data_IF_026339601519
#
_entry.id   IF_026339601519
#
_cell.length_a   1.000
_cell.length_b   1.000
_cell.length_c   1.000
_cell.angle_alpha   90.00
_cell.angle_beta   90.00
_cell.angle_gamma   90.00
#
_symmetry.space_group_name_H-M   'P 1'
#
loop_
_entity.id
_entity.type
_entity.pdbx_description
1 polymer ?
#
# COMPACT_ATOMS: atom_id res chain seq x y z
N UNK A 1 -120.90 18.05 -14.25
CA UNK A 1 -119.37 18.72 -14.47
C UNK A 1 -119.10 17.91 -15.43
N UNK A 2 -118.81 18.24 -16.73
CA UNK A 2 -118.32 17.41 -18.26
C UNK A 2 -116.78 17.96 -17.58
N UNK A 3 -116.17 16.65 -17.67
CA UNK A 3 -114.57 16.42 -17.02
C UNK A 3 -113.86 16.81 -18.88
N UNK A 4 -113.66 18.22 -19.00
CA UNK A 4 -112.99 18.61 -19.98
C UNK A 4 -111.52 17.95 -20.85
N UNK A 5 -111.05 17.29 -21.84
CA UNK A 5 -110.42 16.08 -22.39
C UNK A 5 -109.14 17.68 -22.42
N UNK A 6 -109.78 18.44 -22.12
CA UNK A 6 -108.45 19.63 -21.86
C UNK A 6 -107.58 19.26 -20.75
N UNK A 7 -108.10 18.99 -19.64
CA UNK A 7 -107.59 18.98 -18.31
C UNK A 7 -106.25 17.73 -18.31
N UNK A 8 -106.71 16.30 -19.03
CA UNK A 8 -105.69 15.24 -19.24
C UNK A 8 -104.29 15.48 -19.95
N UNK A 9 -105.21 16.29 -21.07
CA UNK A 9 -104.00 16.45 -21.61
C UNK A 9 -102.35 17.83 -21.15
N UNK A 10 -103.10 18.50 -20.49
CA UNK A 10 -102.26 19.61 -19.62
C UNK A 10 -101.95 19.13 -18.51
N UNK A 11 -102.48 18.04 -17.78
CA UNK A 11 -101.42 16.69 -16.98
C UNK A 11 -100.05 16.14 -17.28
N UNK A 12 -100.63 15.49 -18.63
CA UNK A 12 -99.73 14.96 -19.52
C UNK A 12 -98.53 15.57 -19.21
N UNK A 13 -98.55 16.91 -20.07
CA UNK A 13 -97.95 17.92 -20.00
C UNK A 13 -96.75 18.57 -19.22
N UNK A 14 -97.90 18.45 -18.14
CA UNK A 14 -97.11 18.74 -16.81
C UNK A 14 -96.02 17.87 -16.23
N UNK A 15 -96.47 16.72 -16.49
CA UNK A 15 -95.63 15.48 -16.02
C UNK A 15 -94.34 15.20 -16.82
N UNK A 16 -94.37 15.53 -18.57
CA UNK A 16 -93.57 15.44 -18.92
C UNK A 16 -92.42 16.70 -18.92
N UNK A 17 -92.95 17.49 -18.58
CA UNK A 17 -92.16 19.10 -17.95
C UNK A 17 -91.15 18.53 -16.47
N UNK A 18 -92.17 17.78 -15.43
CA UNK A 18 -91.19 17.02 -14.44
C UNK A 18 -90.02 16.23 -14.92
N UNK A 19 -90.53 15.58 -15.93
CA UNK A 19 -89.28 14.44 -16.00
C UNK A 19 -87.82 15.21 -17.06
N UNK A 20 -88.21 16.06 -17.82
CA UNK A 20 -87.56 17.21 -18.37
C UNK A 20 -86.89 17.77 -17.25
N UNK A 21 -87.21 18.44 -16.33
CA UNK A 21 -86.71 18.80 -15.34
C UNK A 21 -85.82 17.70 -14.50
N UNK A 22 -86.19 16.59 -14.38
CA UNK A 22 -85.91 15.93 -13.66
C UNK A 22 -84.28 15.35 -14.51
N UNK A 23 -84.79 14.83 -15.79
CA UNK A 23 -83.28 14.59 -16.60
C UNK A 23 -82.26 15.52 -16.51
N UNK A 24 -82.33 17.46 -16.62
CA UNK A 24 -81.34 17.88 -16.72
C UNK A 24 -80.89 18.22 -15.14
N UNK A 25 -81.62 17.84 -14.37
CA UNK A 25 -80.46 18.03 -12.85
C UNK A 25 -80.11 16.64 -12.52
N UNK A 26 -80.40 15.90 -13.42
CA UNK A 26 -79.14 14.38 -13.47
C UNK A 26 -78.17 14.63 -14.32
N UNK A 27 -78.08 15.40 -15.47
CA UNK A 27 -76.94 15.78 -16.42
C UNK A 27 -76.27 16.76 -15.66
N UNK A 28 -76.43 18.04 -15.09
CA UNK A 28 -76.26 18.67 -14.38
C UNK A 28 -74.92 18.09 -12.83
N UNK A 29 -76.19 17.37 -12.06
CA UNK A 29 -74.87 16.32 -11.16
C UNK A 29 -73.87 15.49 -11.61
N UNK A 30 -74.07 14.99 -13.03
CA UNK A 30 -73.16 14.28 -13.36
C UNK A 30 -71.91 15.09 -13.82
N UNK A 31 -72.24 16.23 -14.23
CA UNK A 31 -71.08 17.11 -15.01
C UNK A 31 -70.48 17.86 -13.75
N UNK A 32 -71.14 17.97 -12.53
CA UNK A 32 -70.79 18.21 -11.31
C UNK A 32 -69.58 17.00 -10.76
N UNK A 33 -69.79 16.14 -10.50
CA UNK A 33 -69.02 14.47 -10.68
C UNK A 33 -67.76 14.56 -11.44
N UNK A 34 -68.31 14.26 -12.35
CA UNK A 34 -66.80 14.19 -13.61
C UNK A 34 -66.00 15.70 -13.41
N UNK A 35 -66.52 16.81 -12.70
CA UNK A 35 -65.67 18.22 -12.90
C UNK A 35 -64.77 17.85 -11.69
N UNK A 36 -65.81 16.91 -9.68
CA UNK A 36 -64.77 16.37 -9.15
C UNK A 36 -64.40 15.76 -9.37
N UNK A 37 -64.45 14.62 -9.84
CA UNK A 37 -63.38 13.45 -10.14
C UNK A 37 -62.47 14.20 -10.82
N UNK A 38 -62.02 15.12 -11.91
CA UNK A 38 -60.88 15.55 -12.74
C UNK A 38 -60.09 16.40 -11.83
N UNK A 39 -60.65 16.92 -10.30
CA UNK A 39 -59.97 17.86 -9.82
C UNK A 39 -58.71 16.75 -8.93
N UNK A 40 -60.00 15.44 -8.44
CA UNK A 40 -59.03 14.86 -7.72
C UNK A 40 -58.18 14.26 -7.87
N UNK A 41 -58.16 13.67 -9.50
CA UNK A 41 -57.06 12.90 -10.22
C UNK A 41 -56.08 14.23 -10.15
N UNK A 42 -56.20 15.51 -10.65
CA UNK A 42 -54.87 16.22 -10.76
C UNK A 42 -54.25 16.74 -9.57
N UNK A 43 -54.83 16.79 -8.42
CA UNK A 43 -54.13 16.93 -6.78
C UNK A 43 -53.46 15.07 -6.39
N UNK A 44 -53.70 14.02 -7.02
CA UNK A 44 -53.38 12.50 -6.98
C UNK A 44 -51.87 12.56 -7.99
N UNK A 45 -52.24 13.27 -9.44
CA UNK A 45 -51.21 13.01 -10.06
C UNK A 45 -49.84 14.01 -9.72
N UNK A 46 -49.98 15.08 -8.97
CA UNK A 46 -49.39 15.98 -8.33
C UNK A 46 -47.40 15.73 -7.31
N UNK A 47 -48.28 14.89 -6.54
CA UNK A 47 -47.51 14.69 -5.52
C UNK A 47 -46.65 13.20 -5.96
N UNK A 48 -47.44 12.21 -6.95
CA UNK A 48 -46.46 11.35 -7.25
C UNK A 48 -45.48 11.35 -8.14
N UNK A 49 -45.41 12.55 -8.98
CA UNK A 49 -44.63 13.22 -10.65
C UNK A 49 -43.34 13.39 -9.34
N UNK A 50 -43.49 14.44 -8.46
CA UNK A 50 -42.66 15.08 -7.15
C UNK A 50 -42.14 13.70 -6.99
N UNK A 51 -42.20 12.89 -6.29
CA UNK A 51 -41.57 11.83 -5.78
C UNK A 51 -40.61 11.10 -6.20
N UNK A 52 -40.77 11.06 -7.83
CA UNK A 52 -40.30 10.26 -8.45
C UNK A 52 -39.19 11.17 -8.96
N UNK A 53 -39.32 12.44 -8.98
CA UNK A 53 -37.93 13.23 -9.71
C UNK A 53 -37.34 13.20 -8.13
N UNK A 54 -37.68 13.78 -7.06
CA UNK A 54 -36.71 12.93 -5.85
C UNK A 54 -36.01 11.49 -6.08
N UNK A 55 -36.55 10.54 -6.24
CA UNK A 55 -36.07 9.39 -6.37
C UNK A 55 -34.65 9.17 -7.73
N UNK A 56 -34.84 10.07 -8.50
CA UNK A 56 -34.01 10.43 -9.41
C UNK A 56 -32.76 10.85 -9.27
N UNK A 57 -32.97 12.03 -8.74
CA UNK A 57 -31.94 12.83 -7.87
C UNK A 57 -31.34 12.07 -6.88
N UNK A 58 -32.16 11.10 -6.11
CA UNK A 58 -30.57 10.29 -5.43
C UNK A 58 -29.60 9.19 -6.04
N UNK A 59 -30.42 8.85 -6.66
CA UNK A 59 -29.89 7.40 -7.68
C UNK A 59 -28.65 8.28 -8.38
N UNK A 60 -28.40 9.49 -9.22
CA UNK A 60 -27.67 9.97 -9.57
C UNK A 60 -26.14 10.61 -8.38
N UNK A 61 -27.07 11.33 -7.20
CA UNK A 61 -26.03 11.09 -6.12
C UNK A 61 -25.38 10.21 -5.31
N UNK A 62 -25.84 9.03 -5.53
CA UNK A 62 -24.99 7.86 -4.80
C UNK A 62 -24.27 7.27 -6.20
N UNK A 63 -24.26 7.16 -7.17
CA UNK A 63 -23.59 6.99 -8.47
C UNK A 63 -22.06 7.68 -8.65
N UNK A 64 -22.69 9.47 -8.41
CA UNK A 64 -21.64 10.18 -8.73
C UNK A 64 -20.59 9.50 -7.55
N UNK A 65 -21.15 9.52 -6.38
CA UNK A 65 -20.42 9.50 -4.78
C UNK A 65 -19.21 7.83 -4.75
N UNK A 66 -20.18 7.30 -6.06
CA UNK A 66 -19.27 5.65 -5.68
C UNK A 66 -18.42 5.50 -6.84
N UNK A 67 -18.54 6.52 -7.52
CA UNK A 67 -17.37 6.71 -9.51
C UNK A 67 -16.19 7.61 -8.31
N UNK A 68 -16.28 8.58 -7.49
CA UNK A 68 -15.64 9.33 -7.27
C UNK A 68 -14.73 8.24 -6.00
N UNK A 69 -15.33 7.27 -5.12
CA UNK A 69 -14.35 6.32 -4.68
C UNK A 69 -13.86 5.82 -5.31
N UNK A 70 -13.75 4.92 -6.61
CA UNK A 70 -13.08 3.90 -7.45
C UNK A 70 -12.60 5.03 -7.87
N UNK A 71 -12.55 6.05 -8.18
CA UNK A 71 -11.17 6.76 -8.88
C UNK A 71 -10.21 7.31 -8.19
N UNK A 72 -10.31 7.82 -6.78
CA UNK A 72 -9.81 7.46 -5.71
C UNK A 72 -8.57 6.35 -5.07
N UNK A 73 -9.64 5.26 -5.27
CA UNK A 73 -8.80 4.29 -5.02
C UNK A 73 -8.11 3.49 -6.07
N UNK A 74 -8.11 3.77 -7.01
CA UNK A 74 -7.41 3.78 -8.53
C UNK A 74 -6.32 4.25 -8.63
N UNK A 75 -6.41 5.56 -8.41
CA UNK A 75 -5.21 6.59 -8.21
C UNK A 75 -4.14 6.90 -6.98
N UNK A 76 -4.85 6.04 -5.70
CA UNK A 76 -3.71 5.87 -4.78
C UNK A 76 -3.72 4.50 -5.02
N UNK A 77 -3.25 3.49 -5.61
CA UNK A 77 -3.08 2.14 -6.23
C UNK A 77 -2.29 2.71 -7.22
N UNK A 78 -2.48 3.43 -7.92
CA UNK A 78 -1.13 3.87 -9.22
C UNK A 78 -0.31 4.52 -8.79
N UNK A 79 -0.54 5.41 -7.25
CA UNK A 79 0.52 6.22 -6.78
C UNK A 79 1.48 5.01 -5.99
N UNK A 80 0.51 4.13 -5.42
CA UNK A 80 1.73 3.58 -4.71
C UNK A 80 2.63 2.67 -5.56
N UNK A 81 2.28 2.33 -7.09
CA UNK A 81 2.55 1.44 -7.98
C UNK A 81 4.36 2.11 -8.23
N UNK A 82 3.42 3.55 -8.08
CA UNK A 82 5.02 4.50 -8.49
C UNK A 82 6.23 4.66 -7.35
N UNK A 83 5.80 4.73 -6.41
CA UNK A 83 6.89 4.18 -5.42
C UNK A 83 7.36 3.35 -5.57
N UNK A 84 6.81 1.91 -5.45
CA UNK A 84 7.28 0.45 -5.77
C UNK A 84 8.54 1.02 -6.52
N UNK A 85 8.35 0.94 -7.92
CA UNK A 85 9.08 1.19 -9.20
C UNK A 85 9.77 2.21 -8.68
N UNK A 86 10.16 2.92 -7.60
CA UNK A 86 11.23 4.26 -7.93
C UNK A 86 12.04 3.48 -6.66
N UNK A 87 11.39 2.82 -5.60
CA UNK A 87 11.95 1.95 -4.57
C UNK A 87 12.76 1.22 -5.48
N UNK A 88 12.34 0.22 -6.17
CA UNK A 88 12.88 -1.05 -7.40
C UNK A 88 14.02 -0.55 -8.13
N UNK A 89 14.38 0.25 -8.27
CA UNK A 89 15.36 1.43 -9.37
C UNK A 89 16.18 2.27 -8.40
N UNK A 90 15.79 2.59 -7.81
CA UNK A 90 16.91 3.06 -6.13
C UNK A 90 17.61 2.26 -5.52
N UNK A 91 16.86 0.45 -5.41
CA UNK A 91 17.64 -0.98 -4.69
C UNK A 91 18.13 -1.94 -5.71
N UNK A 92 18.84 -1.63 -6.90
CA UNK A 92 18.46 -2.53 -7.93
C UNK A 92 19.67 -3.84 -7.00
N UNK A 93 20.84 -3.39 -6.53
CA UNK A 93 21.69 -4.47 -5.26
C UNK A 93 20.73 -5.28 -4.22
N UNK A 94 19.07 -4.86 -4.31
CA UNK A 94 18.76 -5.58 -2.95
C UNK A 94 18.73 -5.73 -2.05
N UNK A 95 19.64 -4.82 -1.73
CA UNK A 95 20.53 -4.07 -0.28
C UNK A 95 20.33 -2.83 -0.16
N UNK A 96 19.66 -2.27 0.81
CA UNK A 96 19.61 -1.06 0.94
C UNK A 96 20.73 -0.50 2.03
N UNK A 97 20.99 1.26 2.32
CA UNK A 97 21.79 1.68 3.78
C UNK A 97 20.82 0.87 4.73
N UNK A 98 19.92 1.30 4.89
CA UNK A 98 19.34 1.22 6.23
C UNK A 98 19.07 -0.62 6.60
N UNK A 99 19.09 -1.45 5.32
CA UNK A 99 19.33 -3.24 5.47
C UNK A 99 20.40 -3.16 6.07
N UNK A 100 21.59 -2.53 5.59
CA UNK A 100 23.07 -3.16 5.45
C UNK A 100 23.17 -2.54 7.08
N UNK A 101 22.87 -1.13 7.94
CA UNK A 101 22.66 -0.62 8.86
C UNK A 101 22.56 -1.55 10.06
N UNK A 102 21.17 -2.19 9.75
CA UNK A 102 20.14 -2.95 10.72
C UNK A 102 21.00 -4.41 10.47
N UNK A 103 21.54 -4.72 9.33
CA UNK A 103 22.34 -6.51 9.26
C UNK A 103 23.16 -6.34 10.83
N UNK A 104 24.33 -5.16 10.21
CA UNK A 104 26.01 -4.35 11.51
C UNK A 104 24.53 -4.47 13.05
N UNK A 105 23.64 -3.72 13.35
CA UNK A 105 23.31 -4.21 14.43
C UNK A 105 22.37 -5.34 14.89
N UNK A 106 22.41 -6.58 14.03
CA UNK A 106 21.99 -7.95 14.26
C UNK A 106 20.56 -8.28 14.33
N UNK A 107 19.68 -7.15 13.35
CA UNK A 107 18.29 -6.95 13.08
C UNK A 107 17.37 -7.41 14.63
N UNK A 108 17.01 -6.87 15.13
CA UNK A 108 15.77 -7.46 16.16
C UNK A 108 14.23 -6.38 15.17
N UNK A 109 13.99 -7.28 14.12
CA UNK A 109 12.32 -6.95 13.84
C UNK A 109 11.17 -6.46 14.92
N UNK A 110 11.10 -5.93 15.71
CA UNK A 110 10.02 -5.23 16.57
C UNK A 110 8.91 -4.13 16.97
N UNK A 111 9.72 -3.08 15.87
CA UNK A 111 9.27 -1.40 15.67
C UNK A 111 8.54 -1.72 14.46
N UNK A 112 8.66 -2.57 13.45
CA UNK A 112 7.99 -2.15 11.73
C UNK A 112 7.12 -3.05 11.84
N UNK A 113 6.70 -3.84 12.58
CA UNK A 113 5.14 -4.83 12.14
C UNK A 113 3.96 -4.38 13.20
N UNK A 114 4.21 -3.44 14.12
CA UNK A 114 2.80 -3.24 15.02
C UNK A 114 2.30 -2.48 14.52
N UNK A 115 2.06 -1.99 13.10
CA UNK A 115 1.02 -1.41 12.53
C UNK A 115 -0.17 -2.24 12.01
N UNK A 116 0.54 -3.42 11.45
CA UNK A 116 -0.18 -4.56 10.30
C UNK A 116 -0.83 -5.61 10.93
N UNK A 117 -0.35 -6.19 12.04
CA UNK A 117 -1.10 -7.88 12.60
C UNK A 117 -1.33 -7.92 13.92
N UNK A 118 -2.74 -7.67 14.52
CA UNK A 118 -3.02 -7.39 15.74
C UNK A 118 -3.03 -9.54 16.00
N UNK A 119 -2.57 -10.25 15.15
CA UNK A 119 -3.16 -11.72 15.20
C UNK A 119 -2.32 -12.87 15.19
N UNK A 120 -0.78 -12.36 14.58
CA UNK A 120 -0.34 -13.43 13.80
C UNK A 120 0.60 -13.91 15.52
N UNK A 121 0.38 -15.10 16.27
CA UNK A 121 1.73 -15.27 17.33
C UNK A 121 2.79 -15.20 16.79
N UNK A 122 3.68 -14.15 17.94
CA UNK A 122 5.00 -13.59 18.38
C UNK A 122 5.67 -14.92 18.13
N UNK A 123 6.18 -14.86 17.05
CA UNK A 123 7.74 -15.37 16.55
C UNK A 123 8.68 -14.88 17.74
N UNK A 124 9.69 -15.57 18.02
CA UNK A 124 10.67 -14.82 19.14
C UNK A 124 11.48 -14.20 17.85
N UNK A 125 11.48 -13.02 18.20
CA UNK A 125 12.47 -11.76 17.18
C UNK A 125 14.44 -12.01 17.55
N UNK A 126 14.36 -13.16 16.31
CA UNK A 126 16.23 -13.93 16.58
C UNK A 126 16.81 -12.93 15.97
N UNK A 127 17.72 -11.98 16.52
CA UNK A 127 18.58 -11.49 16.22
C UNK A 127 19.41 -12.10 15.15
N UNK A 128 20.51 -11.27 14.55
CA UNK A 128 21.39 -11.87 14.01
C UNK A 128 22.72 -12.74 15.08
N UNK A 129 23.19 -13.74 15.25
CA UNK A 129 23.66 -13.62 16.60
C UNK A 129 25.59 -13.62 15.90
N UNK A 130 26.02 -13.15 16.75
CA UNK A 130 27.77 -12.80 16.45
C UNK A 130 28.52 -13.87 16.27
N UNK A 131 29.36 -14.05 15.42
CA UNK A 131 30.00 -15.04 15.06
C UNK A 131 29.04 -16.27 14.24
N UNK A 132 28.08 -16.05 14.31
CA UNK A 132 27.16 -17.58 13.59
C UNK A 132 27.13 -17.29 12.17
N UNK A 133 27.78 -17.97 11.47
CA UNK A 133 27.28 -17.97 9.94
C UNK A 133 25.66 -17.91 9.51
N UNK A 134 25.54 -16.69 8.41
CA UNK A 134 24.07 -16.96 8.29
C UNK A 134 24.35 -16.86 6.51
N UNK A 135 22.95 -17.08 6.25
CA UNK A 135 22.99 -17.21 4.82
C UNK A 135 22.37 -15.04 3.94
N UNK A 136 22.97 -14.52 3.36
CA UNK A 136 22.49 -13.48 3.06
C UNK A 136 21.63 -13.74 1.26
N UNK A 137 20.56 -13.45 1.27
CA UNK A 137 20.07 -13.65 -0.24
C UNK A 137 20.35 -11.77 -0.87
N UNK A 138 21.21 -11.83 -1.71
CA UNK A 138 21.58 -10.21 -2.31
C UNK A 138 21.82 -10.64 -4.07
N UNK A 139 21.13 -9.77 -4.64
CA UNK A 139 21.13 -9.58 -6.27
C UNK A 139 21.06 -11.03 -6.59
N UNK A 140 20.05 -11.64 -6.29
CA UNK A 140 19.80 -12.90 -6.96
C UNK A 140 20.47 -14.32 -6.27
N UNK A 141 21.77 -13.86 -6.10
CA UNK A 141 22.81 -14.98 -4.89
C UNK A 141 22.69 -14.94 -3.61
N UNK A 142 23.04 -16.62 -3.11
CA UNK A 142 23.74 -16.58 -1.92
C UNK A 142 24.42 -16.97 -1.27
N UNK A 143 24.87 -16.07 -0.22
CA UNK A 143 26.61 -15.61 0.01
C UNK A 143 26.45 -16.20 1.96
N UNK A 144 27.55 -16.81 2.42
CA UNK A 144 27.64 -16.84 3.39
C UNK A 144 27.84 -15.68 4.33
N UNK A 145 27.67 -15.40 5.38
CA UNK A 145 28.11 -13.77 6.12
C UNK A 145 28.25 -14.37 7.64
N UNK A 146 28.87 -13.76 8.36
CA UNK A 146 29.42 -13.44 9.32
C UNK A 146 29.61 -12.21 10.05
N UNK A 147 28.74 -12.15 11.09
CA UNK A 147 28.49 -10.42 11.80
C UNK A 147 29.73 -10.74 12.91
N UNK A 148 30.46 -9.85 12.61
CA UNK A 148 31.15 -9.83 13.86
C UNK A 148 31.69 -7.82 14.17
N UNK A 149 32.36 -8.03 15.49
CA UNK A 149 32.90 -6.62 15.89
C UNK A 149 33.89 -6.59 15.15
N UNK A 150 34.27 -4.92 14.93
CA UNK A 150 35.08 -4.17 14.34
C UNK A 150 36.72 -4.57 15.51
N UNK A 151 37.66 -4.90 14.79
CA UNK A 151 38.82 -5.27 15.62
C UNK A 151 39.01 -3.69 16.78
N UNK A 152 38.84 -2.28 15.88
CA UNK A 152 39.60 -1.47 17.09
C UNK A 152 38.31 -1.45 18.48
N UNK A 153 36.87 -2.40 18.35
CA UNK A 153 35.70 -1.97 18.83
C UNK A 153 36.18 -3.37 19.96
N UNK A 154 36.75 -4.51 19.27
CA UNK A 154 37.38 -6.30 19.97
C UNK A 154 38.32 -5.12 21.34
N UNK A 155 39.52 -4.00 21.11
CA UNK A 155 40.53 -3.50 21.69
C UNK A 155 39.98 -2.82 22.78
N UNK A 156 38.97 -1.94 22.11
CA UNK A 156 37.88 -1.16 23.32
C UNK A 156 37.20 -1.96 24.53
N UNK A 157 36.84 -3.24 24.13
CA UNK A 157 36.09 -3.93 25.23
C UNK A 157 37.00 -4.51 26.29
N UNK A 158 38.50 -5.41 25.55
CA UNK A 158 39.05 -5.85 26.68
C UNK A 158 39.92 -4.89 27.08
N UNK A 159 39.97 -3.61 26.93
CA UNK A 159 40.85 -2.01 27.83
C UNK A 159 39.51 -1.71 29.07
N UNK A 160 38.15 -1.97 28.50
CA UNK A 160 36.90 -1.72 29.46
C UNK A 160 36.62 -3.01 30.34
N UNK A 161 37.22 -4.22 29.86
CA UNK A 161 36.93 -5.00 31.12
C UNK A 161 37.99 -5.05 32.13
N UNK A 162 39.28 -4.37 31.73
CA UNK A 162 40.23 -4.44 32.73
C UNK A 162 39.47 -2.96 33.75
N UNK A 163 38.72 -2.25 33.75
CA UNK A 163 38.47 -0.70 34.10
C UNK A 163 37.12 -1.50 35.21
N UNK A 164 36.28 -2.51 34.70
CA UNK A 164 35.05 -2.70 35.18
C UNK A 164 35.35 -3.52 36.74
N UNK A 165 36.08 -3.90 36.97
CA UNK A 165 36.66 -4.11 38.37
C UNK A 165 36.25 -2.73 39.26
N UNK A 166 36.17 -2.13 39.11
CA UNK A 166 35.76 -1.02 39.94
C UNK A 166 34.19 -0.33 40.08
N UNK A 167 33.49 -0.20 39.01
CA UNK A 167 32.11 0.40 38.50
C UNK A 167 30.94 -0.64 37.98
N UNK A 168 30.08 -1.16 38.68
CA UNK A 168 29.36 -2.40 37.53
C UNK A 168 28.07 -1.33 37.36
N UNK A 169 27.67 -0.16 37.78
CA UNK A 169 26.11 0.35 36.75
C UNK A 169 26.52 1.33 36.00
N UNK A 170 27.79 1.90 35.62
CA UNK A 170 28.32 2.38 34.52
C UNK A 170 28.32 1.37 32.93
N UNK A 171 28.43 0.16 33.52
CA UNK A 171 28.77 -1.19 32.44
C UNK A 171 27.13 -0.79 31.69
N UNK A 172 26.24 -1.25 31.92
CA UNK A 172 24.97 -1.53 31.77
C UNK A 172 24.74 -0.09 29.85
N UNK A 173 24.63 0.79 30.21
CA UNK A 173 24.71 1.88 29.56
C UNK A 173 25.47 1.71 28.47
N UNK A 174 26.72 1.46 28.94
CA UNK A 174 28.16 1.53 27.75
C UNK A 174 27.86 0.12 27.04
N UNK A 175 27.81 -0.98 27.54
CA UNK A 175 27.20 -2.37 26.47
C UNK A 175 26.04 -1.64 25.03
N UNK A 176 25.09 -1.09 25.99
CA UNK A 176 24.41 -0.66 24.37
C UNK A 176 24.81 -0.09 23.26
N UNK A 177 25.79 0.57 23.86
CA UNK A 177 26.41 1.94 22.73
C UNK A 177 27.31 0.46 21.98
N UNK A 178 27.93 -0.33 22.93
CA UNK A 178 29.16 -1.02 22.52
C UNK A 178 28.68 -2.06 21.05
N UNK A 179 27.67 -2.59 20.97
CA UNK A 179 26.79 -3.21 20.36
C UNK A 179 26.72 -2.77 18.84
N UNK A 180 27.02 -1.78 18.13
CA UNK A 180 26.93 -1.00 17.19
C UNK A 180 27.41 -0.79 16.24
N UNK A 181 29.07 -1.37 16.79
CA UNK A 181 30.28 -1.39 15.63
C UNK A 181 30.48 -2.80 15.44
N UNK A 182 29.34 -3.40 14.65
CA UNK A 182 29.97 -4.84 13.92
C UNK A 182 29.71 -5.02 12.68
N UNK A 183 30.95 -5.77 11.70
CA UNK A 183 31.04 -5.29 10.46
C UNK A 183 30.22 -6.57 9.95
N UNK A 184 29.51 -7.10 8.59
CA UNK A 184 29.50 -7.96 8.13
C UNK A 184 30.42 -8.59 6.82
N UNK A 185 31.03 -9.84 7.22
CA UNK A 185 31.86 -10.15 6.03
C UNK A 185 31.11 -11.27 5.57
N UNK A 186 31.59 -11.27 4.17
CA UNK A 186 31.01 -12.43 2.93
C UNK A 186 32.12 -13.24 2.49
N UNK A 187 31.55 -14.74 2.55
CA UNK A 187 33.01 -15.64 2.26
C UNK A 187 32.78 -15.32 0.43
N UNK A 188 34.07 -14.81 0.31
CA UNK A 188 34.90 -14.92 -0.95
C UNK A 188 34.87 -16.25 -1.49
N UNK A 189 33.39 -16.65 -2.84
CA UNK A 189 33.58 -17.95 -3.21
C UNK A 189 33.82 -18.34 -5.03
N UNK A 190 34.33 -16.40 -5.27
CA UNK A 190 34.26 -16.67 -7.19
C UNK A 190 35.74 -17.29 -7.12
N UNK A 191 35.68 -17.88 -8.28
CA UNK A 191 36.74 -18.61 -9.08
C UNK A 191 37.83 -17.44 -9.70
N UNK A 192 37.86 -16.34 -9.20
CA UNK A 192 38.86 -15.36 -9.68
C UNK A 192 39.63 -15.29 -8.82
N UNK A 193 39.57 -15.55 -7.35
CA UNK A 193 40.06 -15.57 -6.09
C UNK A 193 41.16 -16.94 -6.10
N UNK A 194 40.91 -18.27 -6.80
CA UNK A 194 41.15 -19.36 -6.32
C UNK A 194 42.63 -18.94 -6.21
N UNK A 195 43.39 -18.22 -6.86
CA UNK A 195 44.94 -17.90 -6.75
C UNK A 195 45.56 -17.21 -5.50
N UNK A 196 44.48 -16.62 -4.88
CA UNK A 196 44.91 -15.84 -3.65
C UNK A 196 44.29 -16.34 -2.47
N UNK A 197 44.93 -17.49 -1.90
CA UNK A 197 44.68 -17.85 -0.58
C UNK A 197 44.13 -16.88 0.61
N UNK A 198 45.33 -15.67 0.46
CA UNK A 198 44.35 -14.86 1.47
C UNK A 198 43.48 -13.89 1.58
N UNK A 199 42.62 -14.09 0.26
CA UNK A 199 41.54 -13.38 0.23
C UNK A 199 40.37 -14.80 0.73
N UNK A 200 39.75 -14.26 2.18
CA UNK A 200 38.60 -15.04 2.15
C UNK A 200 37.25 -14.49 2.16
N UNK A 201 37.24 -13.37 3.40
CA UNK A 201 36.38 -12.68 3.34
C UNK A 201 36.31 -11.16 2.55
N UNK A 202 35.08 -10.82 2.32
CA UNK A 202 34.56 -9.71 2.00
C UNK A 202 34.01 -8.73 3.06
N UNK A 203 34.31 -7.54 3.21
CA UNK A 203 33.40 -6.28 4.19
C UNK A 203 32.37 -5.71 3.35
N UNK A 204 31.26 -5.93 3.56
CA UNK A 204 29.93 -5.34 3.13
C UNK A 204 30.28 -3.99 4.06
N UNK A 205 30.44 -2.69 3.57
CA UNK A 205 31.05 -1.37 3.83
C UNK A 205 29.76 -0.35 3.23
N UNK A 206 29.54 -0.43 2.02
CA UNK A 206 28.76 0.05 1.23
C UNK A 206 27.80 -0.75 0.22
N UNK A 207 26.15 -0.56 0.07
CA UNK A 207 25.48 -1.24 -1.37
C UNK A 207 25.97 -0.96 -2.55
N UNK A 208 27.01 0.09 -2.90
CA UNK A 208 27.74 0.40 -3.73
C UNK A 208 28.63 -0.81 -4.42
N UNK A 209 29.22 -1.57 -3.70
CA UNK A 209 30.54 -2.42 -3.75
C UNK A 209 31.67 -2.31 -3.46
N UNK A 210 32.05 -0.93 -2.83
CA UNK A 210 33.08 -0.55 -2.45
C UNK A 210 33.75 -1.20 -1.21
N UNK A 211 33.77 -2.40 -1.34
CA UNK A 211 34.03 -3.40 -0.37
C UNK A 211 35.94 -3.50 0.18
N UNK A 212 36.25 -3.95 1.18
CA UNK A 212 37.11 -4.44 1.34
C UNK A 212 37.46 -5.89 1.67
N UNK A 213 38.61 -6.42 1.08
CA UNK A 213 38.97 -8.21 1.17
C UNK A 213 39.73 -8.20 2.65
N UNK A 214 40.05 -9.15 2.64
CA UNK A 214 39.99 -9.93 4.07
C UNK A 214 40.66 -11.27 4.76
N UNK A 215 41.48 -11.00 5.05
CA UNK A 215 42.51 -12.75 5.36
C UNK A 215 41.28 -13.75 6.13
N UNK A 216 41.72 -14.79 6.38
CA UNK A 216 40.78 -15.71 7.61
C UNK A 216 40.68 -15.33 9.24
N UNK A 217 41.86 -14.11 9.38
CA UNK A 217 41.97 -13.40 10.34
C UNK A 217 41.03 -12.17 10.45
N UNK A 218 39.93 -12.07 9.42
CA UNK A 218 39.30 -11.02 8.94
C UNK A 218 39.81 -9.70 9.59
N UNK A 219 41.38 -10.11 9.08
CA UNK A 219 42.01 -8.36 8.72
C UNK A 219 42.12 -8.15 7.90
N UNK A 220 41.48 -6.40 7.31
CA UNK A 220 42.18 -6.13 5.98
C UNK A 220 43.08 -6.66 5.31
N UNK A 221 43.47 -7.05 4.43
CA UNK A 221 44.22 -6.97 3.25
C UNK A 221 44.97 -5.87 2.69
N UNK A 222 46.09 -4.62 3.04
CA UNK A 222 46.92 -4.15 2.43
C UNK A 222 47.36 -4.39 1.34
N UNK A 223 46.42 -4.28 -0.36
CA UNK A 223 46.51 -4.35 -2.10
C UNK A 223 48.41 -3.26 -1.24
N UNK A 224 49.33 -3.74 -1.36
CA UNK A 224 50.28 -2.77 -1.85
C UNK A 224 50.14 -2.76 -3.39
N UNK A 225 49.49 -1.81 -3.77
CA UNK A 225 49.86 -1.61 -5.31
C UNK A 225 51.38 -1.36 -5.94
N UNK A 226 51.49 -2.40 -5.58
CA UNK A 226 53.81 -2.82 -6.20
C UNK A 226 53.47 -3.03 -8.14
N UNK A 227 52.88 -1.69 -8.21
CA UNK A 227 53.37 -1.49 -9.89
C UNK A 227 52.42 -1.37 -11.34
N UNK A 228 51.28 -0.73 -10.84
CA UNK A 228 51.05 0.40 -11.82
C UNK A 228 51.32 1.15 -12.83
N UNK A 229 52.95 1.43 -13.55
CA UNK A 229 52.93 2.21 -14.22
C UNK A 229 53.29 1.61 -15.28
N UNK A 230 52.50 -0.22 -15.60
CA UNK A 230 52.12 -0.89 -16.85
C UNK A 230 51.01 -0.29 -17.32
N UNK A 231 50.77 -0.18 -18.15
CA UNK A 231 49.36 0.42 -19.33
C UNK A 231 48.74 -1.02 -19.25
N UNK A 232 48.22 -1.59 -18.86
CA UNK A 232 47.19 -2.10 -19.57
C UNK A 232 45.72 -1.79 -19.11
N UNK A 233 45.22 -0.97 -20.03
CA UNK A 233 43.73 -0.35 -20.17
C UNK A 233 43.17 -1.63 -21.09
N UNK A 234 42.74 -2.91 -19.93
CA UNK A 234 41.67 -3.54 -20.68
C UNK A 234 40.25 -3.06 -19.68
N UNK A 235 40.05 -2.28 -20.40
CA UNK A 235 38.19 -2.34 -20.99
C UNK A 235 37.81 -3.18 -20.72
N UNK A 236 37.00 -3.85 -19.72
CA UNK A 236 35.84 -4.33 -19.26
C UNK A 236 34.74 -3.68 -19.42
N UNK A 237 34.72 -2.94 -20.62
CA UNK A 237 33.22 -2.89 -21.10
C UNK A 237 32.46 -3.82 -21.44
N UNK A 238 31.69 -4.53 -20.74
CA UNK A 238 30.76 -5.16 -20.79
C UNK A 238 29.36 -4.46 -21.81
N UNK A 239 29.51 -4.93 -23.07
CA UNK A 239 28.31 -4.11 -24.35
C UNK A 239 27.41 -4.78 -24.23
N UNK A 240 26.31 -4.28 -23.63
CA UNK A 240 25.30 -4.80 -23.56
C UNK A 240 24.63 -4.17 -24.97
N UNK A 241 24.89 -4.48 -25.86
CA UNK A 241 23.93 -4.03 -27.56
C UNK A 241 22.49 -4.33 -27.31
N UNK A 242 21.40 -3.76 -26.93
CA UNK A 242 20.17 -4.07 -27.21
C UNK A 242 19.84 -3.51 -29.01
N UNK A 243 19.78 -4.32 -30.23
CA UNK A 243 19.73 -4.15 -30.76
C UNK A 243 18.05 -3.60 -31.21
N UNK A 244 17.44 -2.32 -31.05
CA UNK A 244 16.46 -2.36 -31.52
C UNK A 244 16.34 -2.63 -33.40
N UNK A 245 15.14 -4.03 -33.26
CA UNK A 245 14.49 -4.27 -34.48
C UNK A 245 13.16 -4.35 -34.31
N UNK A 246 12.58 -2.96 -35.54
CA UNK A 246 11.39 -3.18 -36.01
C UNK A 246 10.15 -3.32 -34.93
#
# INVERSE_FOLDING_TARGET
MQKTEDGIFLLQLLQQGELQQEQLQDILQQQHDVRQQELQQQQRAHPQQQQQQEQQQQQQQQESVQHTWDAAARAALLMEGKHYEQFLLLSPSQLTATGLKELCLGYTPAAAAATAAAAATAAPTVALPLYVPCVLFRNNHFSVIVRQPLPSCQQKLLQQLEQQQQQEDVLQEQQQQQQQECAIYCLCTDAAFSDEPQIVWEILIDVKGDNLFCNDKFLPLQYTQEGESSSCSSAASLGGALQQEQ
#
